data_IF_093365916493
#
_entry.id   IF_093365916493
#
_cell.length_a   1.000
_cell.length_b   1.000
_cell.length_c   1.000
_cell.angle_alpha   90.00
_cell.angle_beta   90.00
_cell.angle_gamma   90.00
#
_symmetry.space_group_name_H-M   'P 1'
#
loop_
_entity.id
_entity.type
_entity.pdbx_description
1 polymer ?
#
# COMPACT_ATOMS: atom_id res chain seq x y z
N UNK A 1 -50.37 -17.75 -3.24
CA UNK A 1 -48.89 -17.49 -3.33
C UNK A 1 -48.74 -15.91 -2.98
N UNK A 2 -48.10 -16.16 -2.40
CA UNK A 2 -47.59 -14.78 -1.92
C UNK A 2 -45.65 -14.91 -1.60
N UNK A 3 -45.17 -14.39 -2.72
CA UNK A 3 -44.07 -13.72 -2.72
C UNK A 3 -43.34 -12.81 -1.63
N UNK A 4 -42.81 -13.79 -0.51
CA UNK A 4 -41.92 -12.80 -0.02
C UNK A 4 -40.78 -12.37 -0.76
N UNK A 5 -40.53 -10.91 -0.82
CA UNK A 5 -39.45 -10.33 -1.26
C UNK A 5 -38.31 -10.90 -0.61
N UNK A 6 -37.33 -11.73 -1.44
CA UNK A 6 -35.48 -12.09 -0.74
C UNK A 6 -34.90 -10.50 -0.41
N UNK A 7 -34.71 -10.35 0.84
CA UNK A 7 -33.65 -9.65 1.10
C UNK A 7 -32.80 -9.38 0.45
N UNK A 8 -32.41 -8.11 -0.61
CA UNK A 8 -31.49 -7.93 -0.99
C UNK A 8 -29.77 -7.88 -0.16
N UNK A 9 -29.61 -9.42 -0.43
CA UNK A 9 -28.10 -9.36 0.48
C UNK A 9 -27.02 -8.12 -0.17
N UNK A 10 -26.93 -7.15 1.35
CA UNK A 10 -26.44 -6.14 0.70
C UNK A 10 -24.49 -6.63 0.02
N UNK A 11 -24.62 -6.48 -1.37
CA UNK A 11 -23.38 -6.81 -1.60
C UNK A 11 -22.19 -6.37 -0.83
N UNK A 12 -21.14 -7.18 -0.52
CA UNK A 12 -20.34 -7.10 0.55
C UNK A 12 -19.40 -6.07 -0.52
N UNK A 13 -19.42 -4.77 0.10
CA UNK A 13 -18.76 -3.95 -0.03
C UNK A 13 -17.05 -4.30 0.26
N UNK A 14 -16.36 -3.99 -0.84
CA UNK A 14 -14.99 -4.79 0.25
C UNK A 14 -14.44 -3.42 0.42
N UNK A 15 -14.86 -2.79 1.32
CA UNK A 15 -14.59 -1.49 1.93
C UNK A 15 -13.63 -1.90 2.86
N UNK A 16 -12.16 -1.09 2.57
CA UNK A 16 -11.21 -0.63 3.26
C UNK A 16 -11.31 -0.75 4.94
N UNK A 17 -11.16 -1.52 5.69
CA UNK A 17 -11.16 -1.31 7.49
C UNK A 17 -10.66 -0.06 7.70
N UNK A 18 -9.46 0.23 7.02
CA UNK A 18 -8.23 1.16 7.15
C UNK A 18 -8.57 2.28 6.55
N UNK A 19 -8.57 3.58 6.90
CA UNK A 19 -8.52 5.22 6.69
C UNK A 19 -6.78 5.31 6.07
N UNK A 20 -7.15 5.86 4.71
CA UNK A 20 -5.49 6.13 3.82
C UNK A 20 -5.50 7.43 4.23
N UNK A 21 -4.43 8.13 4.46
CA UNK A 21 -3.65 9.29 4.24
C UNK A 21 -2.97 9.43 3.37
N UNK A 22 -3.64 10.04 2.22
CA UNK A 22 -2.80 10.66 0.97
C UNK A 22 -1.57 11.58 1.49
N UNK A 23 -0.28 11.21 0.81
CA UNK A 23 0.83 11.31 1.23
C UNK A 23 1.78 11.27 -0.07
N UNK A 24 1.72 12.08 -0.95
CA UNK A 24 2.45 12.39 -2.31
C UNK A 24 3.69 12.86 -1.90
N UNK A 25 4.58 11.55 -1.27
CA UNK A 25 6.14 11.95 -1.52
C UNK A 25 7.11 11.14 -2.20
N UNK A 26 8.08 11.82 -2.37
CA UNK A 26 9.24 10.32 -3.18
C UNK A 26 9.77 9.41 -1.71
N UNK A 27 10.20 8.19 -2.03
CA UNK A 27 10.37 7.31 -1.21
C UNK A 27 11.25 6.33 -1.96
N UNK A 28 12.55 5.64 -1.20
CA UNK A 28 13.12 4.81 -1.46
C UNK A 28 12.98 3.61 -0.86
N UNK A 29 13.12 2.51 -1.49
CA UNK A 29 12.54 1.11 -1.03
C UNK A 29 14.10 0.26 -1.56
N UNK A 30 14.57 -0.96 -0.65
CA UNK A 30 15.38 -1.84 -0.31
C UNK A 30 14.75 -3.24 -0.91
N UNK A 31 14.85 -3.41 -2.15
CA UNK A 31 14.63 -5.34 -2.10
C UNK A 31 15.08 -6.18 -1.05
N UNK A 32 14.12 -7.05 -0.75
CA UNK A 32 14.74 -7.81 0.22
C UNK A 32 15.40 -9.07 0.01
N UNK A 33 15.59 -9.84 -1.58
CA UNK A 33 16.34 -10.36 -2.73
C UNK A 33 17.57 -9.69 -3.15
N UNK A 34 17.53 -8.41 -3.20
CA UNK A 34 19.03 -7.68 -3.44
C UNK A 34 18.70 -6.24 -2.72
N UNK A 35 19.31 -6.32 -1.77
CA UNK A 35 19.82 -5.12 -0.85
C UNK A 35 20.29 -4.20 -0.75
N UNK A 36 21.12 -4.34 -2.44
CA UNK A 36 22.08 -3.30 -2.63
C UNK A 36 21.10 -2.86 -3.91
N UNK A 37 20.17 -2.97 -4.09
CA UNK A 37 18.83 -2.10 -5.29
C UNK A 37 18.24 -1.50 -4.34
N UNK A 38 18.48 -0.26 -4.79
CA UNK A 38 17.56 0.46 -4.39
C UNK A 38 16.52 1.23 -5.30
N UNK A 39 15.20 1.06 -5.18
CA UNK A 39 14.34 1.34 -5.99
C UNK A 39 13.96 2.45 -5.56
N UNK A 40 13.36 3.36 -6.44
CA UNK A 40 12.31 5.13 -6.59
C UNK A 40 11.44 4.35 -6.64
N UNK A 41 10.21 5.50 -5.96
CA UNK A 41 9.10 5.69 -6.37
C UNK A 41 8.23 6.58 -5.68
N UNK A 42 7.23 6.99 -6.04
CA UNK A 42 6.24 7.73 -5.81
C UNK A 42 5.24 6.88 -4.45
N UNK A 43 5.24 7.11 -3.19
CA UNK A 43 4.00 6.82 -2.03
C UNK A 43 2.88 7.90 -2.12
N UNK A 44 2.11 7.51 -2.81
CA UNK A 44 0.46 7.87 -3.10
C UNK A 44 -0.20 7.84 -1.71
N UNK A 45 -0.77 6.78 -1.05
CA UNK A 45 -1.34 7.27 0.15
C UNK A 45 -1.02 5.98 1.23
N UNK A 46 -1.07 6.12 2.64
CA UNK A 46 -0.55 5.37 3.95
C UNK A 46 -2.24 4.80 4.33
N UNK A 47 -2.07 3.84 5.05
CA UNK A 47 -2.67 2.91 6.20
C UNK A 47 -1.84 2.38 6.75
N UNK A 48 -2.76 2.15 8.81
CA UNK A 48 -2.43 1.35 8.99
C UNK A 48 -1.85 -0.38 8.77
N UNK A 49 -2.76 -0.62 7.36
CA UNK A 49 -2.36 -1.86 7.19
C UNK A 49 -1.22 -2.07 6.01
N UNK A 50 -0.79 -1.01 5.71
CA UNK A 50 -0.06 -1.09 4.28
C UNK A 50 0.02 0.67 3.36
N UNK A 51 0.39 0.52 2.96
CA UNK A 51 0.84 1.27 1.23
C UNK A 51 0.29 1.45 -0.05
N UNK A 52 0.30 2.76 -0.70
CA UNK A 52 -0.04 2.62 -2.30
C UNK A 52 1.48 3.43 -2.68
N UNK A 53 1.79 2.70 -3.81
CA UNK A 53 3.07 3.12 -4.31
C UNK A 53 2.77 3.47 -5.64
N UNK A 54 3.60 4.25 -6.81
CA UNK A 54 3.89 3.91 -8.16
C UNK A 54 5.61 3.81 -7.92
N UNK A 55 5.92 3.14 -8.43
CA UNK A 55 7.11 2.43 -8.61
C UNK A 55 7.98 2.78 -10.39
N UNK A 56 9.05 3.33 -10.85
CA UNK A 56 9.37 3.00 -11.78
C UNK A 56 10.12 2.04 -12.46
N UNK A 57 9.99 0.69 -12.01
CA UNK A 57 10.51 -0.49 -11.89
C UNK A 57 9.66 -1.69 -11.69
N UNK A 58 9.38 -2.79 -12.69
CA UNK A 58 8.26 -3.92 -12.10
C UNK A 58 8.80 -4.37 -11.25
N UNK A 59 8.31 -4.65 -10.48
CA UNK A 59 8.81 -5.79 -9.18
C UNK A 59 7.71 -7.19 -9.06
N UNK A 60 8.52 -8.04 -9.05
CA UNK A 60 7.54 -9.58 -8.70
C UNK A 60 6.71 -9.39 -8.06
N UNK A 61 5.09 -10.24 -8.41
CA UNK A 61 4.10 -10.63 -7.13
C UNK A 61 4.86 -11.40 -6.05
N UNK A 62 5.12 -10.82 -4.35
CA UNK A 62 5.26 -11.55 -3.81
C UNK A 62 6.62 -11.06 -3.48
N UNK A 63 7.35 -10.18 -3.87
CA UNK A 63 8.42 -9.93 -3.35
C UNK A 63 7.90 -8.67 -2.15
N UNK A 64 9.28 -9.09 -0.79
CA UNK A 64 8.68 -8.06 0.05
C UNK A 64 9.96 -7.17 -0.35
N UNK A 65 9.50 -6.07 -0.20
CA UNK A 65 10.34 -4.41 0.06
C UNK A 65 10.44 -4.05 1.38
N UNK A 66 11.52 -3.40 1.90
CA UNK A 66 11.63 -2.93 2.64
C UNK A 66 11.39 -1.18 2.67
N UNK A 67 10.88 -0.83 2.87
CA UNK A 67 10.32 0.49 2.49
C UNK A 67 11.00 1.90 3.31
N UNK A 68 11.32 2.45 3.01
CA UNK A 68 12.47 3.50 3.90
C UNK A 68 11.33 5.11 3.50
N UNK A 69 10.97 5.62 4.46
CA UNK A 69 9.95 6.84 4.20
C UNK A 69 10.91 7.91 5.32
N UNK A 70 11.16 8.72 4.69
CA UNK A 70 12.17 10.18 4.61
C UNK A 70 11.76 11.11 4.74
N UNK A 71 11.86 12.06 5.92
CA UNK A 71 11.08 13.32 5.69
C UNK A 71 11.75 14.41 6.18
N UNK A 72 12.20 15.23 4.83
CA UNK A 72 13.72 16.30 5.32
C UNK A 72 15.22 16.24 5.93
N UNK A 73 15.36 14.66 5.45
CA UNK A 73 16.48 13.95 6.37
C UNK A 73 16.08 13.25 7.42
N UNK A 74 15.27 13.25 8.10
CA UNK A 74 14.69 12.23 9.24
C UNK A 74 14.03 11.19 8.65
N UNK A 75 14.65 9.91 8.96
CA UNK A 75 13.72 8.51 9.16
C UNK A 75 12.59 8.42 9.43
N UNK A 76 11.29 8.39 8.83
CA UNK A 76 9.91 8.44 9.63
C UNK A 76 9.36 7.06 10.05
N UNK A 77 9.86 5.90 9.23
CA UNK A 77 9.96 4.57 9.76
C UNK A 77 10.11 3.86 8.38
N UNK A 78 10.81 2.62 9.16
CA UNK A 78 10.76 1.55 8.63
C UNK A 78 9.50 0.68 8.44
N UNK A 79 8.98 -0.18 6.77
CA UNK A 79 7.74 -0.53 7.33
C UNK A 79 8.65 -2.57 5.80
N UNK A 80 8.49 -3.28 6.76
CA UNK A 80 8.54 -4.59 5.55
C UNK A 80 6.92 -5.31 5.07
#
# INVERSE_FOLDING_TARGET
MSERRIPDERRHTDRRQAKRVSLAREVRFLSTASPTTVLRGHLQDVSTSGVRLMLEQLVPQGEKLLIEVRDAERTLCNVT
#
